data_IF_476679639336
#
_entry.id   IF_476679639336
#
_cell.length_a   1.000
_cell.length_b   1.000
_cell.length_c   1.000
_cell.angle_alpha   90.00
_cell.angle_beta   90.00
_cell.angle_gamma   90.00
#
_symmetry.space_group_name_H-M   'P 1'
#
loop_
_entity.id
_entity.type
_entity.pdbx_description
1 polymer ?
#
# COMPACT_ATOMS: atom_id res chain seq x y z
N UNK A 1 16.34 -3.65 21.60
CA UNK A 1 16.58 -2.06 20.86
C UNK A 1 16.89 -1.96 19.37
N UNK A 2 16.47 -3.61 18.91
CA UNK A 2 16.32 -3.96 17.66
C UNK A 2 14.58 -3.18 16.43
N UNK A 3 13.56 -3.04 17.39
CA UNK A 3 12.67 -2.89 16.91
C UNK A 3 12.31 -1.99 15.87
N UNK A 4 12.73 -0.69 17.00
CA UNK A 4 12.23 0.54 16.04
C UNK A 4 13.39 1.12 14.51
N UNK A 5 14.40 0.27 14.59
CA UNK A 5 15.26 0.81 13.72
C UNK A 5 14.97 0.18 12.04
N UNK A 6 14.05 -0.70 12.75
CA UNK A 6 13.34 -1.89 11.52
C UNK A 6 12.39 -1.17 11.33
N UNK A 7 11.75 -0.29 11.93
CA UNK A 7 10.28 0.21 11.99
C UNK A 7 10.82 1.60 11.00
N UNK A 8 11.61 2.28 11.63
CA UNK A 8 12.42 3.08 11.16
C UNK A 8 12.86 3.43 9.68
N UNK A 9 13.42 2.48 9.27
CA UNK A 9 13.79 1.89 8.06
C UNK A 9 12.89 1.90 6.58
N UNK A 10 11.79 0.88 7.61
CA UNK A 10 10.73 0.65 6.94
C UNK A 10 9.81 1.95 6.58
N UNK A 11 9.75 2.71 7.36
CA UNK A 11 8.75 4.29 7.26
C UNK A 11 9.50 4.61 6.48
N UNK A 12 11.01 4.98 6.39
CA UNK A 12 11.82 5.83 5.49
C UNK A 12 11.66 5.26 3.63
N UNK A 13 11.45 3.84 3.55
CA UNK A 13 11.60 2.82 1.95
C UNK A 13 9.73 2.80 1.38
N UNK A 14 8.98 3.15 2.67
CA UNK A 14 7.54 3.76 2.45
C UNK A 14 7.06 4.79 1.75
N UNK A 15 8.20 5.65 2.53
CA UNK A 15 8.23 7.32 2.01
C UNK A 15 9.36 7.93 0.82
N UNK A 16 9.80 6.91 -0.15
CA UNK A 16 10.13 7.34 -1.30
C UNK A 16 9.27 7.67 -2.59
N UNK A 17 8.42 7.46 -2.68
CA UNK A 17 8.00 7.22 -4.01
C UNK A 17 6.78 8.12 -4.71
N UNK A 18 5.94 8.42 -3.99
CA UNK A 18 4.70 9.05 -4.09
C UNK A 18 4.03 10.14 -3.27
N UNK A 19 3.99 11.57 -3.74
CA UNK A 19 3.41 12.44 -3.34
C UNK A 19 3.96 12.72 -1.36
N UNK A 20 4.88 12.67 -1.99
CA UNK A 20 6.03 13.28 -0.32
C UNK A 20 5.69 14.40 0.10
N UNK A 21 5.46 15.35 -0.39
CA UNK A 21 4.43 16.65 0.63
C UNK A 21 3.32 15.97 1.35
N UNK A 22 2.39 15.83 0.43
CA UNK A 22 0.86 15.34 1.29
C UNK A 22 1.02 13.90 2.53
N UNK A 23 2.38 13.33 2.39
CA UNK A 23 2.21 12.50 3.59
C UNK A 23 3.32 12.92 4.91
N UNK A 24 4.03 13.96 4.92
CA UNK A 24 4.79 14.53 5.57
C UNK A 24 3.84 15.35 6.00
N UNK A 25 3.18 16.32 5.51
CA UNK A 25 2.02 17.22 6.59
C UNK A 25 1.52 16.36 6.37
N UNK A 26 1.02 15.39 6.25
CA UNK A 26 0.12 14.05 6.96
C UNK A 26 0.52 13.86 8.30
N UNK A 27 1.93 13.09 8.46
CA UNK A 27 2.54 13.19 9.66
C UNK A 27 2.68 13.76 10.74
N UNK A 28 2.81 14.95 10.04
CA UNK A 28 3.42 15.73 11.14
C UNK A 28 2.16 16.75 11.82
N UNK A 29 1.18 16.49 10.81
CA UNK A 29 -0.36 17.33 11.37
C UNK A 29 -0.74 16.05 12.44
N UNK A 30 -0.93 14.92 12.03
CA UNK A 30 -0.98 13.57 13.02
C UNK A 30 -0.27 13.58 14.25
N UNK A 31 0.90 14.23 14.59
CA UNK A 31 2.15 14.01 15.52
C UNK A 31 1.69 15.29 16.42
N UNK A 32 1.46 16.70 15.72
CA UNK A 32 0.49 17.59 16.27
C UNK A 32 -0.64 17.29 17.02
N UNK A 33 -1.45 16.69 16.50
CA UNK A 33 -2.90 16.39 17.28
C UNK A 33 -2.39 15.77 18.46
N UNK A 34 -1.29 15.20 18.39
CA UNK A 34 -1.11 13.86 19.90
C UNK A 34 -0.43 14.64 20.61
N UNK A 35 0.20 15.79 20.23
CA UNK A 35 1.09 17.34 21.13
C UNK A 35 -0.13 17.90 21.93
N UNK A 36 -0.70 18.30 20.59
CA UNK A 36 -1.98 18.93 21.51
C UNK A 36 -2.80 18.45 22.36
N UNK A 37 -3.28 17.53 22.37
CA UNK A 37 -3.95 16.80 23.12
C UNK A 37 -3.48 15.96 24.06
N UNK A 38 -1.99 15.83 24.06
CA UNK A 38 -1.05 15.40 25.69
C UNK A 38 -1.03 16.65 26.26
N UNK A 39 -0.61 17.75 25.77
CA UNK A 39 -0.58 19.06 26.69
C UNK A 39 -2.35 19.54 27.31
N UNK A 40 -2.70 19.39 26.43
CA UNK A 40 -4.38 20.05 26.13
C UNK A 40 -4.93 19.30 27.29
N UNK A 41 -5.34 18.05 27.16
CA UNK A 41 -6.45 17.25 27.59
C UNK A 41 -6.40 17.49 29.42
N UNK A 42 -5.23 16.95 29.81
CA UNK A 42 -5.48 17.16 31.42
C UNK A 42 -5.57 18.50 32.02
N UNK A 43 -4.99 19.91 31.21
CA UNK A 43 -4.72 21.22 31.37
C UNK A 43 -6.33 21.85 31.50
N UNK A 44 -6.87 21.76 30.27
CA UNK A 44 -8.27 22.11 30.17
C UNK A 44 -9.54 21.52 29.91
N UNK A 45 -9.20 19.79 30.00
CA UNK A 45 -10.49 19.29 30.53
C UNK A 45 -10.26 18.81 32.08
N UNK A 46 -9.24 18.76 32.70
CA UNK A 46 -9.25 17.97 33.81
C UNK A 46 -10.54 18.05 35.10
N UNK A 47 -10.73 19.08 34.95
CA UNK A 47 -11.93 20.49 35.77
C UNK A 47 -13.09 20.06 35.16
N UNK A 48 -13.20 19.58 34.08
CA UNK A 48 -14.47 19.32 33.26
C UNK A 48 -15.76 19.46 33.98
N UNK A 49 -15.62 18.26 34.73
CA UNK A 49 -17.10 17.54 35.99
C UNK A 49 -16.84 18.23 37.40
N UNK A 50 -15.86 18.64 37.72
CA UNK A 50 -15.68 19.04 39.73
C UNK A 50 -16.07 20.75 38.97
N UNK A 51 -15.92 21.09 37.76
CA UNK A 51 -16.08 22.89 37.83
C UNK A 51 -17.23 23.15 36.88
N UNK A 52 -18.19 21.88 36.77
CA UNK A 52 -19.50 22.30 36.26
C UNK A 52 -20.08 22.98 37.06
N UNK A 53 -20.96 24.01 37.48
CA UNK A 53 -21.94 23.94 38.12
C UNK A 53 -22.96 24.35 38.38
N UNK A 54 -23.99 23.59 38.67
CA UNK A 54 -25.25 23.84 38.25
C UNK A 54 -26.48 24.87 39.57
N UNK A 55 -27.17 25.89 39.07
CA UNK A 55 -27.04 26.90 40.11
C UNK A 55 -29.25 26.08 40.69
N UNK A 56 -28.56 25.08 41.50
CA UNK A 56 -29.40 24.06 42.35
C UNK A 56 -29.36 23.89 43.62
N UNK A 57 -29.94 23.37 44.49
CA UNK A 57 -29.72 22.49 45.95
C UNK A 57 -29.81 21.21 45.59
N UNK A 58 -30.54 21.08 44.64
CA UNK A 58 -31.10 19.27 44.75
C UNK A 58 -29.93 18.95 44.04
N UNK A 59 -29.34 17.41 45.07
CA UNK A 59 -28.33 16.01 44.67
C UNK A 59 -28.56 15.51 43.75
N UNK A 60 -27.55 15.09 43.13
CA UNK A 60 -27.55 14.27 41.64
C UNK A 60 -28.04 15.21 40.86
N UNK A 61 -28.53 16.57 40.63
CA UNK A 61 -28.43 16.88 39.59
C UNK A 61 -27.78 17.50 38.48
N UNK A 62 -26.78 18.01 39.10
CA UNK A 62 -25.46 18.65 38.31
C UNK A 62 -24.95 17.12 38.04
N UNK A 63 -24.55 15.93 38.39
CA UNK A 63 -24.63 14.92 37.61
C UNK A 63 -25.11 13.90 36.20
N UNK A 64 -26.19 14.64 36.66
CA UNK A 64 -27.06 13.80 35.38
C UNK A 64 -27.39 15.29 34.39
N UNK A 65 -27.25 16.06 34.43
CA UNK A 65 -27.16 17.58 33.91
C UNK A 65 -25.73 17.45 33.23
N UNK A 66 -24.54 17.40 33.42
CA UNK A 66 -23.27 16.88 33.11
C UNK A 66 -23.26 15.79 31.97
N UNK A 67 -23.39 14.87 32.08
CA UNK A 67 -23.67 13.62 31.47
C UNK A 67 -24.79 13.70 30.28
N UNK A 68 -25.86 14.65 30.63
CA UNK A 68 -26.79 14.75 28.87
C UNK A 68 -26.04 15.94 28.24
N UNK A 69 -24.85 17.37 28.65
CA UNK A 69 -24.50 18.32 28.27
C UNK A 69 -23.40 17.58 27.54
N UNK A 70 -22.96 16.84 27.94
CA UNK A 70 -20.97 15.71 27.94
C UNK A 70 -21.14 14.62 27.37
N UNK A 71 -22.04 13.88 26.60
CA UNK A 71 -22.19 12.23 26.71
C UNK A 71 -20.78 11.79 26.83
N UNK A 72 -20.15 12.11 25.91
CA UNK A 72 -18.83 11.53 25.84
C UNK A 72 -17.74 13.46 25.82
N UNK A 73 -16.55 13.24 26.79
CA UNK A 73 -15.89 14.34 26.60
C UNK A 73 -14.89 14.52 25.38
N UNK A 74 -15.07 15.76 24.73
CA UNK A 74 -14.39 15.94 23.55
C UNK A 74 -12.63 15.61 23.46
N UNK A 75 -11.97 15.24 24.73
CA UNK A 75 -10.77 15.17 24.43
C UNK A 75 -10.77 13.22 24.57
N UNK A 76 -12.01 12.39 24.82
CA UNK A 76 -12.08 11.00 24.25
C UNK A 76 -12.52 10.98 23.02
N UNK A 77 -13.37 11.76 22.47
CA UNK A 77 -13.65 11.95 21.09
C UNK A 77 -12.89 11.86 20.57
N UNK A 78 -11.64 12.93 20.39
CA UNK A 78 -10.60 12.97 19.57
C UNK A 78 -9.80 11.90 19.69
N UNK A 79 -9.52 11.48 20.72
CA UNK A 79 -8.69 10.22 21.05
C UNK A 79 -9.21 9.19 19.95
N UNK A 80 -10.99 8.64 20.19
CA UNK A 80 -11.21 8.07 19.17
C UNK A 80 -11.27 8.21 18.07
N UNK A 81 -11.36 9.84 17.12
CA UNK A 81 -10.53 10.18 16.33
C UNK A 81 -9.91 9.50 15.49
N UNK A 82 -8.40 9.87 16.28
CA UNK A 82 -6.97 9.58 16.12
C UNK A 82 -6.63 8.31 15.86
N UNK A 83 -7.26 7.18 16.93
CA UNK A 83 -6.89 5.86 16.68
C UNK A 83 -7.82 5.36 15.64
N UNK A 84 -8.98 5.42 15.21
CA UNK A 84 -9.70 5.53 13.58
C UNK A 84 -9.24 5.63 12.84
N UNK A 85 -8.37 7.03 12.30
CA UNK A 85 -8.34 7.70 11.56
C UNK A 85 -6.72 7.06 10.82
N UNK A 86 -6.21 6.44 12.36
CA UNK A 86 -4.95 5.77 11.97
C UNK A 86 -4.83 4.52 11.54
N UNK A 87 -6.02 3.47 11.99
CA UNK A 87 -6.12 2.36 11.50
C UNK A 87 -5.61 1.68 9.74
N UNK A 88 -6.27 2.72 9.44
CA UNK A 88 -6.28 2.26 8.22
C UNK A 88 -4.89 2.24 7.31
N UNK A 89 -4.24 3.32 8.41
CA UNK A 89 -2.28 3.48 7.94
C UNK A 89 -1.86 2.07 8.29
N UNK A 90 -2.28 1.90 9.48
CA UNK A 90 -1.57 0.69 9.72
C UNK A 90 -1.73 -0.51 9.18
N UNK A 91 -2.96 -1.15 9.13
CA UNK A 91 -3.68 -1.71 7.70
C UNK A 91 -2.67 -2.06 6.23
N UNK A 92 -2.47 -0.85 5.95
CA UNK A 92 -1.77 -0.77 4.27
C UNK A 92 -0.43 -1.02 4.70
N UNK A 93 0.08 0.14 6.27
CA UNK A 93 1.57 -0.73 6.15
C UNK A 93 1.73 -2.14 6.31
N UNK A 94 1.25 -2.98 7.03
CA UNK A 94 1.10 -4.06 7.59
C UNK A 94 0.35 -5.35 5.97
N UNK A 95 -0.34 -5.09 5.31
CA UNK A 95 0.03 -5.54 4.12
C UNK A 95 1.08 -4.86 3.38
N UNK A 96 1.99 -4.05 3.38
CA UNK A 96 3.02 -3.43 2.82
C UNK A 96 4.33 -4.37 2.89
N UNK A 97 4.19 -4.63 4.35
CA UNK A 97 5.13 -5.45 4.49
C UNK A 97 5.24 -7.04 4.27
N UNK A 98 3.77 -7.54 4.76
CA UNK A 98 3.65 -8.52 4.04
C UNK A 98 4.36 -8.85 2.50
N UNK A 99 3.71 -8.31 2.06
CA UNK A 99 4.27 -8.98 0.52
C UNK A 99 5.60 -8.31 0.43
N UNK A 100 6.18 -7.19 0.44
CA UNK A 100 7.88 -7.02 0.62
C UNK A 100 8.22 -8.23 1.63
N UNK A 101 7.42 -9.11 2.20
CA UNK A 101 8.25 -10.62 2.81
C UNK A 101 7.77 -11.24 2.01
N UNK A 102 6.98 -11.39 1.23
CA UNK A 102 6.75 -12.68 0.31
C UNK A 102 7.75 -12.59 -0.80
N UNK A 103 8.11 -11.56 -1.32
CA UNK A 103 8.87 -10.99 -2.36
C UNK A 103 10.15 -11.52 -2.10
N UNK A 104 10.69 -11.40 -0.47
CA UNK A 104 11.98 -11.47 -0.56
C UNK A 104 12.47 -13.06 -0.03
N UNK A 105 11.37 -13.35 0.40
CA UNK A 105 11.40 -15.27 0.59
C UNK A 105 11.36 -15.41 -1.16
N UNK A 106 10.69 -15.03 -1.98
CA UNK A 106 10.83 -15.65 -2.86
C UNK A 106 12.16 -15.54 -3.86
N UNK A 107 12.77 -14.37 -4.07
CA UNK A 107 14.19 -14.02 -4.51
C UNK A 107 15.04 -15.03 -3.92
N UNK A 108 15.10 -15.29 -2.50
CA UNK A 108 16.12 -15.85 -1.75
C UNK A 108 16.11 -17.72 -2.26
N UNK A 109 14.88 -18.05 -2.35
CA UNK A 109 14.59 -19.33 -3.13
C UNK A 109 15.40 -19.40 -4.77
N UNK A 110 14.72 -18.46 -5.24
CA UNK A 110 15.46 -18.37 -7.02
C UNK A 110 16.79 -17.87 -7.02
N UNK A 111 17.34 -17.07 -5.89
CA UNK A 111 18.98 -17.64 -5.77
C UNK A 111 19.10 -18.97 -5.42
N UNK A 112 19.01 -19.54 -4.91
CA UNK A 112 19.11 -20.56 -4.13
C UNK A 112 18.81 -21.89 -5.74
N UNK A 113 17.98 -21.71 -6.43
CA UNK A 113 17.56 -22.57 -7.40
C UNK A 113 18.48 -22.14 -8.68
N UNK A 114 18.95 -20.72 -8.74
CA UNK A 114 20.24 -20.04 -9.46
C UNK A 114 21.52 -21.43 -9.18
N UNK A 115 21.64 -21.52 -8.19
CA UNK A 115 23.40 -22.28 -7.79
C UNK A 115 23.14 -23.65 -8.20
N UNK A 116 21.64 -24.61 -8.32
CA UNK A 116 21.55 -25.73 -8.94
C UNK A 116 21.37 -25.53 -10.39
N UNK A 117 22.66 -26.30 -10.81
CA UNK A 117 22.42 -26.05 -12.48
C UNK A 117 21.83 -26.98 -13.11
N UNK A 118 19.95 -26.78 -12.36
CA UNK A 118 19.22 -27.80 -13.39
C UNK A 118 18.10 -26.91 -13.52
N UNK A 119 17.58 -26.37 -14.93
CA UNK A 119 16.55 -26.13 -15.64
C UNK A 119 16.33 -24.75 -16.00
N UNK A 120 16.92 -23.95 -17.07
CA UNK A 120 16.08 -22.96 -18.04
C UNK A 120 15.08 -22.91 -18.50
N UNK A 121 14.25 -24.22 -18.09
CA UNK A 121 13.10 -24.66 -18.44
C UNK A 121 11.42 -23.53 -17.64
N UNK A 122 12.38 -24.29 -15.96
CA UNK A 122 11.38 -23.28 -14.83
C UNK A 122 11.44 -21.85 -15.34
N UNK A 123 12.23 -21.05 -16.20
CA UNK A 123 11.78 -19.75 -15.80
C UNK A 123 10.99 -19.22 -16.38
N UNK A 124 9.70 -20.48 -17.04
CA UNK A 124 8.70 -19.85 -18.06
C UNK A 124 7.70 -19.44 -16.88
N UNK A 125 7.47 -20.03 -15.69
CA UNK A 125 6.71 -20.19 -14.97
C UNK A 125 6.88 -19.67 -13.47
N UNK A 126 7.93 -19.04 -12.97
CA UNK A 126 8.11 -19.00 -11.82
C UNK A 126 7.56 -16.81 -12.04
N UNK A 127 6.65 -16.74 -10.67
CA UNK A 127 6.19 -15.23 -10.64
C UNK A 127 7.03 -14.20 -10.22
N UNK A 128 7.54 -13.63 -11.35
CA UNK A 128 9.21 -12.35 -11.00
C UNK A 128 8.48 -11.65 -9.56
N UNK A 129 9.60 -10.75 -9.22
CA UNK A 129 9.14 -10.23 -8.09
C UNK A 129 8.61 -8.55 -9.08
N UNK A 130 7.23 -8.41 -8.30
CA UNK A 130 6.59 -7.26 -8.81
C UNK A 130 6.60 -5.92 -8.53
N UNK A 131 6.71 -5.89 -7.29
CA UNK A 131 6.68 -4.74 -6.42
C UNK A 131 7.65 -4.35 -5.79
N UNK A 132 9.44 -4.86 -6.20
CA UNK A 132 10.20 -4.57 -5.51
C UNK A 132 10.85 -4.73 -6.65
N UNK A 133 12.31 -3.42 -6.62
CA UNK A 133 13.23 -3.34 -7.63
C UNK A 133 14.61 -4.55 -6.87
N UNK A 134 16.03 -4.66 -7.59
CA UNK A 134 16.89 -5.05 -6.77
C UNK A 134 17.99 -4.10 -5.85
N UNK A 135 17.55 -2.98 -5.69
CA UNK A 135 17.79 -1.94 -4.70
C UNK A 135 16.85 -1.86 -3.46
N UNK A 136 15.65 -2.71 -3.33
CA UNK A 136 14.72 -2.85 -2.61
C UNK A 136 13.80 -1.58 -2.82
N UNK A 137 13.59 -0.55 -3.99
CA UNK A 137 11.98 0.50 -4.09
C UNK A 137 11.50 -0.32 -4.27
N UNK A 138 10.32 0.28 -3.44
CA UNK A 138 8.69 -0.67 -3.94
C UNK A 138 8.31 0.51 -5.18
N UNK A 139 7.57 -0.37 -5.91
CA UNK A 139 6.79 0.41 -6.81
C UNK A 139 4.98 -0.02 -6.38
N UNK A 140 4.32 1.30 -6.27
CA UNK A 140 3.05 1.15 -5.91
C UNK A 140 2.50 0.59 -7.55
N UNK A 141 2.17 -0.55 -7.49
CA UNK A 141 1.08 -0.92 -9.21
C UNK A 141 0.04 -2.14 -8.51
N UNK A 142 -0.77 -2.12 -9.23
CA UNK A 142 -1.88 -3.84 -9.22
C UNK A 142 -2.71 -3.11 -7.83
N UNK A 143 -2.40 -4.30 -7.11
CA UNK A 143 -2.56 -5.01 -5.69
C UNK A 143 -2.58 -4.00 -4.79
N UNK A 144 -1.17 -3.62 -4.30
CA UNK A 144 -0.69 -2.24 -3.36
C UNK A 144 -1.21 -0.97 -3.60
N UNK A 145 -1.80 -0.61 -5.34
CA UNK A 145 -2.20 0.55 -5.81
C UNK A 145 -3.95 0.58 -4.78
N UNK A 146 -4.36 -0.74 -5.41
CA UNK A 146 -5.83 -0.59 -4.47
C UNK A 146 -5.85 -0.68 -3.11
N UNK A 147 -5.30 -1.40 -2.13
CA UNK A 147 -4.79 -1.05 -0.86
C UNK A 147 -4.35 0.42 -0.74
N UNK A 148 -3.87 0.81 -0.86
CA UNK A 148 -3.43 2.31 -1.29
C UNK A 148 -4.68 3.45 -1.30
N UNK A 149 -5.43 3.04 -2.15
CA UNK A 149 -6.68 3.86 -2.34
C UNK A 149 -7.58 3.79 -1.71
N UNK A 150 -7.54 2.02 -1.75
CA UNK A 150 -8.45 1.79 -0.03
C UNK A 150 -8.41 2.36 1.15
N UNK A 151 -6.80 2.40 1.80
CA UNK A 151 -7.14 3.45 3.14
C UNK A 151 -6.96 4.90 2.53
N UNK A 152 -6.83 5.38 1.82
CA UNK A 152 -6.73 6.62 1.40
C UNK A 152 -8.76 7.12 1.26
N UNK A 153 -9.43 6.35 0.99
CA UNK A 153 -10.89 6.43 1.14
C UNK A 153 -11.53 6.16 2.58
N UNK A 154 -10.74 4.91 3.13
CA UNK A 154 -11.07 5.17 4.41
C UNK A 154 -11.14 6.13 5.63
N UNK A 155 -9.96 6.93 5.29
CA UNK A 155 -9.64 7.85 6.56
C UNK A 155 -10.38 9.30 5.87
N UNK A 156 -10.76 9.02 4.29
CA UNK A 156 -11.83 10.22 4.20
C UNK A 156 -12.94 10.03 5.14
N UNK A 157 -13.59 9.09 4.72
CA UNK A 157 -14.83 8.91 5.43
C UNK A 157 -14.72 9.13 6.65
N UNK A 158 -13.83 8.58 7.34
CA UNK A 158 -13.74 8.49 8.90
C UNK A 158 -13.75 9.72 9.64
N UNK A 159 -12.69 10.88 8.93
CA UNK A 159 -12.10 12.23 9.11
C UNK A 159 -13.49 12.98 9.03
N UNK A 160 -14.51 12.87 7.54
CA UNK A 160 -16.13 13.45 7.41
C UNK A 160 -16.79 13.31 8.52
N UNK A 161 -16.90 11.53 9.03
CA UNK A 161 -17.36 10.87 9.87
C UNK A 161 -17.25 11.87 11.69
N UNK A 162 -16.25 11.84 11.84
CA UNK A 162 -15.56 12.58 12.99
C UNK A 162 -16.17 14.14 12.94
N UNK A 163 -15.67 14.75 11.80
CA UNK A 163 -16.33 16.49 11.74
C UNK A 163 -17.70 16.24 11.78
N UNK A 164 -18.62 15.58 11.16
CA UNK A 164 -19.95 15.49 11.12
C UNK A 164 -20.46 15.35 12.46
N UNK A 165 -19.87 14.33 13.21
CA UNK A 165 -20.18 13.93 14.87
C UNK A 165 -19.58 15.07 15.81
N UNK A 166 -18.83 15.33 15.70
CA UNK A 166 -18.52 16.96 16.55
C UNK A 166 -19.38 18.05 16.23
N UNK A 167 -19.47 17.92 14.87
CA UNK A 167 -20.77 19.61 14.96
C UNK A 167 -22.17 18.79 15.50
N UNK A 168 -22.67 17.50 15.06
CA UNK A 168 -23.67 17.13 15.69
C UNK A 168 -23.98 17.00 17.28
N UNK A 169 -22.36 16.32 17.67
CA UNK A 169 -22.66 16.09 19.20
C UNK A 169 -22.44 17.50 20.40
N UNK A 170 -21.87 18.59 19.64
CA UNK A 170 -21.31 19.71 20.45
C UNK A 170 -21.33 21.13 19.64
N UNK A 171 -21.62 21.27 18.34
CA UNK A 171 -21.79 22.19 17.10
C UNK A 171 -20.14 22.77 17.22
N UNK A 172 -19.97 24.17 16.87
CA UNK A 172 -18.49 24.70 16.23
C UNK A 172 -18.65 25.64 17.99
N UNK A 173 -19.09 25.84 18.72
CA UNK A 173 -18.69 26.96 19.73
C UNK A 173 -19.47 26.04 21.16
N UNK A 174 -18.69 26.21 22.27
CA UNK A 174 -19.33 25.58 23.54
C UNK A 174 -19.50 27.05 24.45
N UNK A 175 -20.76 26.91 24.25
CA UNK A 175 -21.65 28.29 25.29
C UNK A 175 -21.41 28.26 26.41
N UNK A 176 -20.93 29.13 27.56
CA UNK A 176 -20.92 28.81 28.60
C UNK A 176 -21.39 28.71 29.48
N UNK A 177 -23.08 28.55 29.11
CA UNK A 177 -24.56 28.09 29.93
C UNK A 177 -25.30 27.32 29.24
N UNK A 178 -25.27 26.10 29.91
CA UNK A 178 -26.76 24.93 29.82
C UNK A 178 -27.71 24.94 30.22
N UNK A 179 -28.72 25.24 30.03
CA UNK A 179 -30.11 25.47 30.42
C UNK A 179 -30.77 23.59 30.26
N UNK A 180 -30.64 22.83 31.97
CA UNK A 180 -31.04 22.06 32.01
C UNK A 180 -32.51 21.61 32.62
N UNK A 181 -33.05 20.16 32.06
CA UNK A 181 -34.48 20.31 32.39
C UNK A 181 -34.75 18.70 33.15
N UNK A 182 -33.44 17.90 32.99
CA UNK A 182 -33.90 16.56 33.38
C UNK A 182 -33.66 15.58 34.94
N UNK A 183 -34.33 14.20 35.04
CA UNK A 183 -34.48 14.66 36.39
C UNK A 183 -33.40 14.12 37.29
N UNK A 184 -33.23 14.19 38.44
CA UNK A 184 -33.27 14.38 38.93
C UNK A 184 -33.68 16.31 39.67
N UNK A 185 -33.39 17.24 38.84
CA UNK A 185 -33.83 18.21 38.84
C UNK A 185 -35.09 18.79 39.04
N UNK A 186 -35.36 19.83 39.75
CA UNK A 186 -36.66 20.35 40.23
C UNK A 186 -37.56 21.17 39.15
N UNK A 187 -37.22 21.89 38.44
CA UNK A 187 -36.79 22.58 37.06
C UNK A 187 -36.19 22.92 36.09
N UNK A 188 -36.46 24.45 35.27
CA UNK A 188 -35.12 24.53 34.44
C UNK A 188 -33.80 25.06 35.14
N UNK A 189 -32.77 24.46 35.45
CA UNK A 189 -31.46 24.82 35.83
C UNK A 189 -30.67 25.24 35.37
N UNK A 190 -29.68 26.45 35.23
CA UNK A 190 -28.61 26.83 34.47
C UNK A 190 -27.85 26.21 35.34
N UNK A 191 -26.80 25.43 34.06
CA UNK A 191 -25.15 25.22 34.74
C UNK A 191 -24.36 25.80 33.93
N UNK A 192 -23.11 26.21 34.59
CA UNK A 192 -22.55 26.73 33.99
C UNK A 192 -21.02 25.99 33.76
N UNK A 193 -20.42 26.12 32.86
CA UNK A 193 -19.31 25.03 32.17
C UNK A 193 -18.00 26.04 32.42
N UNK A 194 -17.13 25.05 32.64
CA UNK A 194 -15.32 25.42 32.95
C UNK A 194 -15.10 26.14 31.97
N UNK A 195 -14.19 26.89 32.16
CA UNK A 195 -13.38 27.47 30.56
C UNK A 195 -13.48 27.35 29.52
N UNK A 196 -14.65 27.63 28.52
CA UNK A 196 -15.52 27.43 27.66
C UNK A 196 -14.54 28.28 26.31
N UNK A 197 -14.56 29.41 26.71
CA UNK A 197 -13.40 30.00 25.79
C UNK A 197 -12.35 29.32 25.52
N UNK A 198 -11.58 28.92 26.55
CA UNK A 198 -10.27 27.93 26.31
C UNK A 198 -10.58 27.27 25.37
N UNK A 199 -11.61 26.00 26.15
CA UNK A 199 -12.04 24.76 25.10
C UNK A 199 -12.77 25.24 24.13
N UNK A 200 -13.33 26.15 23.88
CA UNK A 200 -13.23 26.84 22.02
C UNK A 200 -12.44 26.55 21.39
N UNK A 201 -10.43 27.51 21.79
CA UNK A 201 -9.74 27.57 20.28
C UNK A 201 -9.14 26.38 20.62
N UNK A 202 -9.03 24.94 21.45
CA UNK A 202 -9.27 23.56 21.59
C UNK A 202 -9.58 22.80 19.73
N UNK A 203 -11.38 23.42 20.66
CA UNK A 203 -12.36 22.74 19.09
C UNK A 203 -11.90 23.15 17.96
N UNK A 204 -11.61 24.95 17.82
CA UNK A 204 -11.47 25.76 16.39
C UNK A 204 -10.13 25.03 16.20
N UNK A 205 -8.83 24.27 17.03
CA UNK A 205 -7.78 24.09 16.24
C UNK A 205 -7.59 22.78 15.62
N UNK A 206 -8.75 21.87 17.07
CA UNK A 206 -8.41 20.42 16.47
C UNK A 206 -9.47 20.41 14.72
N UNK A 207 -10.34 21.14 15.01
CA UNK A 207 -11.41 20.95 13.36
C UNK A 207 -10.37 21.67 12.34
N UNK A 208 -10.02 22.69 12.38
CA UNK A 208 -8.79 23.25 11.76
C UNK A 208 -7.80 21.86 10.76
N UNK A 209 -6.78 21.88 12.17
CA UNK A 209 -6.27 20.09 11.37
C UNK A 209 -7.01 19.11 10.69
N UNK A 210 -8.37 18.86 10.95
CA UNK A 210 -9.09 17.49 10.59
C UNK A 210 -9.12 18.19 9.36
N UNK A 211 -9.53 19.47 8.96
CA UNK A 211 -10.35 19.99 7.33
C UNK A 211 -9.00 20.05 6.69
N UNK A 212 -7.78 20.33 6.94
CA UNK A 212 -6.44 20.38 6.64
C UNK A 212 -6.11 18.75 6.12
N UNK A 213 -6.08 18.16 7.33
CA UNK A 213 -5.70 16.48 6.89
C UNK A 213 -6.75 15.98 5.31
N UNK A 214 -8.31 16.26 5.91
CA UNK A 214 -9.17 16.00 4.92
C UNK A 214 -8.65 16.26 3.38
N UNK A 215 -8.48 17.41 3.46
CA UNK A 215 -8.05 18.16 2.10
C UNK A 215 -6.94 17.87 1.32
N UNK A 216 -5.56 17.48 2.68
CA UNK A 216 -4.64 16.63 1.99
C UNK A 216 -4.54 15.21 1.30
N UNK A 217 -5.97 14.51 1.99
CA UNK A 217 -6.09 13.17 1.85
C UNK A 217 -6.98 13.04 0.12
N UNK A 218 -7.79 14.15 0.10
CA UNK A 218 -8.68 14.58 -1.09
C UNK A 218 -7.52 15.03 -2.40
N UNK A 219 -7.14 16.00 -2.06
CA UNK A 219 -5.85 16.00 -2.89
C UNK A 219 -5.56 14.85 -3.51
N UNK A 220 -4.50 14.35 -2.57
CA UNK A 220 -3.50 12.95 -2.94
C UNK A 220 -4.61 11.87 -3.52
N UNK A 221 -6.11 11.47 -3.45
CA UNK A 221 -6.97 10.77 -4.17
C UNK A 221 -7.32 11.57 -5.61
N UNK A 222 -7.41 12.81 -5.60
CA UNK A 222 -7.40 13.63 -6.94
C UNK A 222 -6.33 13.39 -7.71
N UNK A 223 -5.12 13.51 -7.16
CA UNK A 223 -4.26 13.70 -8.05
C UNK A 223 -3.62 12.16 -8.66
N UNK A 224 -4.21 10.61 -7.88
CA UNK A 224 -4.15 9.45 -8.34
C UNK A 224 -4.79 9.48 -9.87
N UNK A 225 -6.34 10.10 -9.49
CA UNK A 225 -7.07 9.83 -10.35
C UNK A 225 -6.83 10.67 -11.65
N UNK A 226 -6.69 11.70 -11.74
CA UNK A 226 -5.71 12.67 -12.58
C UNK A 226 -4.80 11.52 -13.45
N UNK A 227 -3.72 11.21 -12.94
CA UNK A 227 -2.67 9.95 -13.21
C UNK A 227 -3.12 9.33 -13.93
N UNK A 228 -4.03 8.49 -13.59
CA UNK A 228 -4.51 7.15 -14.34
C UNK A 228 -5.61 7.72 -15.25
N UNK A 229 -6.16 8.82 -15.08
CA UNK A 229 -7.04 9.42 -16.27
C UNK A 229 -5.94 9.38 -17.55
N UNK A 230 -4.94 9.97 -17.39
CA UNK A 230 -3.86 10.71 -18.38
C UNK A 230 -3.41 9.49 -19.01
N UNK A 231 -2.36 7.88 -17.81
CA UNK A 231 -2.39 6.83 -18.09
C UNK A 231 -3.10 6.27 -19.03
N UNK A 232 -4.33 6.64 -19.23
CA UNK A 232 -5.46 5.69 -19.70
C UNK A 232 -5.79 6.14 -21.42
N UNK A 233 -5.55 7.50 -21.58
CA UNK A 233 -5.40 8.48 -22.26
C UNK A 233 -4.73 8.12 -23.44
N UNK A 234 -3.13 8.79 -22.80
CA UNK A 234 -1.65 8.37 -23.50
C UNK A 234 -2.30 6.48 -23.94
N UNK A 235 -2.26 5.71 -23.27
CA UNK A 235 -2.83 4.13 -23.86
C UNK A 235 -3.28 4.17 -25.05
N UNK A 236 -4.78 5.02 -24.94
CA UNK A 236 -5.74 4.81 -26.35
C UNK A 236 -4.77 5.96 -27.23
N UNK A 237 -4.34 6.78 -27.24
CA UNK A 237 -3.53 7.14 -28.28
C UNK A 237 -2.21 6.36 -28.97
N UNK A 238 -1.91 5.60 -28.37
CA UNK A 238 -1.05 4.67 -29.00
C UNK A 238 -1.96 3.36 -29.65
N UNK A 239 -3.28 3.32 -29.26
CA UNK A 239 -4.09 2.40 -29.65
C UNK A 239 -4.96 2.79 -30.98
N UNK A 240 -4.87 4.45 -30.87
CA UNK A 240 -5.20 5.17 -31.97
C UNK A 240 -4.26 5.55 -33.39
N UNK A 241 -2.52 5.28 -32.12
CA UNK A 241 -1.17 5.59 -33.56
C UNK A 241 -0.89 4.24 -34.31
N UNK A 242 -1.49 3.61 -33.84
CA UNK A 242 -1.03 2.30 -34.70
C UNK A 242 -2.74 1.52 -35.34
N UNK A 243 -3.01 2.37 -36.18
CA UNK A 243 -3.65 2.58 -37.00
C UNK A 243 -2.84 2.04 -38.20
N UNK A 244 -2.87 0.57 -38.46
CA UNK A 244 -2.63 -0.24 -40.13
C UNK A 244 -1.53 0.51 -40.62
N UNK A 245 -0.63 -0.01 -40.87
CA UNK A 245 -0.03 -1.58 -41.64
C UNK A 245 1.24 -1.37 -41.90
N UNK A 246 2.12 -2.28 -42.21
CA UNK A 246 1.78 -3.43 -43.70
C UNK A 246 1.68 -4.82 -42.89
N UNK A 247 0.85 -5.70 -43.60
CA UNK A 247 0.95 -7.41 -43.45
C UNK A 247 2.10 -7.65 -43.47
N UNK A 248 2.45 -8.31 -42.47
CA UNK A 248 3.76 -9.22 -42.42
C UNK A 248 3.39 -9.89 -43.63
N UNK A 249 4.59 -9.84 -44.41
CA UNK A 249 4.88 -10.12 -45.76
C UNK A 249 5.00 -11.52 -45.46
N UNK A 250 4.38 -11.97 -46.02
CA UNK A 250 4.05 -13.52 -45.63
C UNK A 250 5.86 -13.72 -46.05
N UNK A 251 6.88 -13.47 -46.50
CA UNK A 251 8.42 -13.27 -46.94
C UNK A 251 8.81 -13.90 -45.54
N UNK A 252 8.52 -13.32 -44.81
CA UNK A 252 9.53 -12.78 -43.44
C UNK A 252 9.32 -14.25 -42.07
N UNK A 253 7.70 -15.07 -42.52
CA UNK A 253 7.49 -16.13 -42.28
C UNK A 253 8.14 -17.15 -42.86
N UNK A 254 8.09 -17.30 -44.19
CA UNK A 254 8.72 -18.14 -44.80
C UNK A 254 10.60 -17.91 -45.13
N UNK A 255 11.26 -16.94 -44.68
CA UNK A 255 12.49 -16.37 -44.54
C UNK A 255 12.81 -17.32 -43.81
N UNK A 256 12.22 -17.20 -42.46
CA UNK A 256 12.79 -18.15 -41.09
C UNK A 256 12.61 -19.62 -40.92
N UNK A 257 11.07 -20.33 -41.55
CA UNK A 257 11.27 -21.14 -41.58
C UNK A 257 12.28 -22.07 -42.49
N UNK A 258 12.53 -21.41 -43.78
CA UNK A 258 13.11 -21.91 -44.72
C UNK A 258 15.10 -21.62 -43.89
N UNK A 259 15.14 -21.20 -43.17
CA UNK A 259 16.43 -21.10 -42.40
C UNK A 259 16.25 -22.51 -41.63
N UNK A 260 15.32 -22.70 -41.25
CA UNK A 260 14.92 -23.99 -40.03
C UNK A 260 15.33 -24.85 -41.06
N UNK A 261 14.62 -25.21 -42.21
CA UNK A 261 14.58 -26.12 -43.01
C UNK A 261 15.83 -26.49 -43.36
N UNK A 262 16.94 -25.48 -44.23
CA UNK A 262 18.37 -25.47 -44.55
C UNK A 262 19.08 -25.82 -43.01
N UNK A 263 19.25 -25.69 -42.26
CA UNK A 263 19.98 -25.97 -40.80
C UNK A 263 19.05 -27.30 -40.53
N UNK A 264 18.16 -27.95 -40.61
CA UNK A 264 18.11 -29.12 -40.37
C UNK A 264 18.50 -30.23 -41.27
N UNK A 265 18.79 -29.77 -42.79
CA UNK A 265 19.24 -30.05 -43.74
C UNK A 265 20.68 -30.43 -43.47
N UNK A 266 20.98 -29.68 -43.18
CA UNK A 266 22.72 -29.32 -42.74
C UNK A 266 22.92 -30.32 -41.80
N UNK A 267 22.18 -30.36 -40.41
CA UNK A 267 22.67 -31.71 -40.01
C UNK A 267 22.36 -32.90 -40.51
N UNK A 268 21.27 -33.32 -40.75
CA UNK A 268 20.69 -34.56 -41.79
C UNK A 268 22.49 -34.94 -42.47
N UNK A 269 22.48 -34.13 -42.95
CA UNK A 269 24.03 -34.53 -44.14
C UNK A 269 25.17 -34.74 -43.51
N UNK A 270 25.71 -33.93 -42.17
CA UNK A 270 26.17 -34.10 -41.05
C UNK A 270 26.19 -35.20 -40.37
N UNK A 271 24.87 -35.55 -39.77
CA UNK A 271 24.65 -36.86 -39.51
C UNK A 271 24.80 -37.86 -40.59
N UNK A 272 24.65 -37.96 -42.20
CA UNK A 272 24.66 -39.21 -42.85
C UNK A 272 26.58 -39.32 -43.05
N UNK A 273 26.91 -38.39 -43.24
CA UNK A 273 28.46 -38.21 -43.30
C UNK A 273 29.16 -38.82 -42.82
N UNK A 274 28.57 -38.14 -40.84
CA UNK A 274 29.29 -39.67 -40.19
C UNK A 274 28.91 -40.79 -40.23
N UNK A 275 27.74 -41.29 -40.75
CA UNK A 275 27.51 -42.49 -40.87
C UNK A 275 27.89 -42.95 -41.38
N UNK A 276 28.27 -42.79 -42.84
CA UNK A 276 28.78 -42.91 -43.88
C UNK A 276 30.54 -43.35 -43.49
N UNK A 277 31.25 -42.34 -42.80
CA UNK A 277 32.24 -42.39 -42.42
C UNK A 277 32.53 -43.65 -41.61
N UNK A 278 31.54 -44.18 -40.77
CA UNK A 278 31.37 -45.12 -39.56
C UNK A 278 30.81 -46.17 -40.78
N UNK A 279 30.07 -46.35 -41.87
CA UNK A 279 30.34 -47.71 -42.46
C UNK A 279 31.42 -47.75 -43.35
N UNK A 280 32.11 -46.83 -43.98
CA UNK A 280 33.35 -46.66 -44.31
C UNK A 280 34.23 -47.45 -43.12
N UNK A 281 34.53 -47.25 -42.53
CA UNK A 281 35.71 -47.94 -41.30
C UNK A 281 35.11 -48.85 -41.04
N UNK A 282 33.98 -49.37 -40.76
CA UNK A 282 34.22 -50.84 -40.50
C UNK A 282 33.82 -51.96 -42.05
N UNK A 283 33.95 -51.24 -43.23
CA UNK A 283 34.55 -51.83 -44.35
C UNK A 283 35.73 -52.12 -44.51
N UNK A 284 36.66 -51.01 -43.75
CA UNK A 284 37.97 -51.47 -44.02
C UNK A 284 38.74 -52.00 -43.06
N UNK A 285 37.76 -52.70 -42.02
CA UNK A 285 37.69 -53.76 -41.00
C UNK A 285 37.47 -55.03 -40.94
N UNK A 286 36.55 -55.19 -42.10
CA UNK A 286 36.09 -56.56 -42.68
C UNK A 286 36.87 -57.01 -43.66
N UNK A 287 37.61 -56.09 -44.63
CA UNK A 287 38.89 -56.14 -45.60
C UNK A 287 40.31 -57.00 -45.13
N UNK A 288 40.47 -56.59 -43.87
CA UNK A 288 41.81 -57.03 -43.08
C UNK A 288 41.64 -58.07 -42.39
N UNK A 289 40.70 -58.61 -42.19
CA UNK A 289 40.06 -60.02 -41.49
C UNK A 289 40.00 -61.35 -42.66
N UNK A 290 39.85 -60.73 -43.95
CA UNK A 290 39.76 -62.13 -45.06
C UNK A 290 40.94 -62.08 -45.87
N UNK A 291 42.18 -61.90 -45.11
CA UNK A 291 43.47 -62.15 -45.81
C UNK A 291 44.42 -62.83 -45.34
N UNK A 292 44.21 -63.23 -43.86
CA UNK A 292 45.10 -64.26 -43.01
C UNK A 292 44.59 -65.36 -42.71
N UNK A 293 44.42 -66.18 -43.42
CA UNK A 293 44.23 -67.65 -42.82
C UNK A 293 44.91 -68.47 -43.83
N UNK A 294 46.12 -69.46 -44.01
CA UNK A 294 46.76 -70.37 -44.83
C UNK A 294 47.37 -69.69 -45.71
N UNK A 295 49.16 -69.76 -45.75
CA UNK A 295 50.07 -71.16 -45.55
C UNK A 295 50.99 -70.63 -45.36
N UNK A 296 52.28 -70.95 -44.11
CA UNK A 296 52.88 -71.80 -43.97
C UNK A 296 53.88 -72.42 -45.23
N UNK A 297 55.17 -72.59 -45.46
CA UNK A 297 56.56 -73.48 -45.13
C UNK A 297 57.41 -73.21 -46.02
N UNK A 298 58.27 -73.61 -45.60
CA UNK A 298 59.53 -73.90 -45.47
C UNK A 298 60.59 -72.70 -45.87
#
# INVERSE_FOLDING_TARGET
MGDWDLLGRLLDKVQKHSTMVGKIWLTVLFVFRILVLGVGAERVWGDEQSDFICNTQQPGCENVCYDHAFPISHVRFWVLQIISVSAPTLVYLGHVLHIINEEKVMREAMKKAQNDQANIFTRKGLKLPKYSNDKGKVSIHGRLLRSYILNLLCKILLEVGFILGQYYLYGFELKPQYVCSRFPCPHKVDCFLSRPTEKNIFIWFMLVMSCVSLLLNLIEVFYLFIKKIHECLNRKRDYNVTAVTPVLTKKTFENKDHMIQNWMKRELHLQKKEAANEVGKRAILEDHHTNDVEEVHI
#
